data_IF_490023298315
#
_entry.id   IF_490023298315
#
_cell.length_a   1.000
_cell.length_b   1.000
_cell.length_c   1.000
_cell.angle_alpha   90.00
_cell.angle_beta   90.00
_cell.angle_gamma   90.00
#
_symmetry.space_group_name_H-M   'P 1'
#
loop_
_entity.id
_entity.type
_entity.pdbx_description
1 polymer ?
#
# COMPACT_ATOMS: atom_id res chain seq x y z
N UNK A 1 14.14 -28.41 11.91
CA UNK A 1 14.21 -27.36 10.59
C UNK A 1 12.77 -27.76 10.59
N UNK A 2 11.34 -27.38 10.81
CA UNK A 2 10.19 -27.18 10.17
C UNK A 2 9.01 -26.07 10.45
N UNK A 3 9.97 -25.24 11.28
CA UNK A 3 8.98 -23.68 11.68
C UNK A 3 9.29 -22.15 11.00
N UNK A 4 9.78 -22.40 9.85
CA UNK A 4 10.59 -21.29 9.43
C UNK A 4 9.38 -21.20 8.04
N UNK A 5 8.68 -21.09 7.87
CA UNK A 5 7.56 -21.16 6.90
C UNK A 5 6.64 -19.81 6.99
N UNK A 6 6.84 -19.24 7.93
CA UNK A 6 5.97 -17.79 8.28
C UNK A 6 6.65 -16.59 8.69
N UNK A 7 7.22 -15.88 7.61
CA UNK A 7 8.34 -14.77 8.05
C UNK A 7 7.30 -13.80 6.68
N UNK A 8 6.15 -12.92 6.91
CA UNK A 8 5.32 -11.65 6.63
C UNK A 8 5.83 -10.90 5.98
N UNK A 9 4.81 -10.82 5.02
CA UNK A 9 5.08 -9.97 3.80
C UNK A 9 4.27 -8.93 4.08
N UNK A 10 4.36 -8.25 4.96
CA UNK A 10 3.78 -7.31 5.33
C UNK A 10 3.87 -5.74 4.15
N UNK A 11 3.24 -5.93 3.16
CA UNK A 11 3.10 -5.02 2.38
C UNK A 11 1.42 -5.00 1.52
N UNK A 12 0.91 -4.68 2.53
CA UNK A 12 -0.56 -3.93 2.12
C UNK A 12 0.09 -2.91 0.67
N UNK A 13 -0.31 -3.60 -0.47
CA UNK A 13 0.54 -2.66 -1.72
C UNK A 13 -1.21 -2.37 -1.74
N UNK A 14 -1.59 -1.55 -1.69
CA UNK A 14 -2.89 -0.76 -2.87
C UNK A 14 -1.63 -0.73 -4.04
N UNK A 15 -1.67 -1.63 -5.25
CA UNK A 15 -1.03 -1.51 -6.54
C UNK A 15 -2.15 -0.42 -7.10
N UNK A 16 -1.03 0.44 -7.90
CA UNK A 16 -2.02 1.99 -8.58
C UNK A 16 -1.43 1.97 -9.40
N UNK A 17 -2.25 0.97 -10.78
CA UNK A 17 -1.77 0.78 -12.37
C UNK A 17 -2.13 1.86 -12.97
N UNK A 18 -1.57 2.53 -14.03
CA UNK A 18 -1.69 3.47 -15.13
C UNK A 18 -2.88 3.08 -16.03
N UNK A 19 -4.35 3.39 -15.72
CA UNK A 19 -4.96 2.86 -16.64
C UNK A 19 -5.66 4.62 -17.59
N UNK A 20 -5.71 4.18 -18.86
CA UNK A 20 -6.02 4.68 -20.07
C UNK A 20 -7.19 5.38 -19.88
N UNK A 21 -7.79 6.56 -20.04
CA UNK A 21 -9.02 7.33 -19.91
C UNK A 21 -9.85 6.59 -21.27
N UNK A 22 -10.70 5.61 -20.71
CA UNK A 22 -11.72 5.76 -21.84
C UNK A 22 -13.02 6.64 -21.18
N UNK A 23 -13.52 7.64 -21.64
CA UNK A 23 -14.35 9.00 -21.09
C UNK A 23 -15.40 8.34 -21.69
N UNK A 24 -16.14 7.53 -20.86
CA UNK A 24 -18.47 7.21 -21.24
C UNK A 24 -18.78 8.59 -20.92
N UNK A 25 -19.90 8.82 -21.40
CA UNK A 25 -21.02 10.08 -20.90
C UNK A 25 -21.07 10.16 -19.69
N UNK A 26 -21.75 9.09 -18.78
CA UNK A 26 -21.77 8.42 -17.72
C UNK A 26 -21.24 8.63 -16.25
N UNK A 27 -19.92 9.13 -17.10
CA UNK A 27 -18.89 9.24 -15.98
C UNK A 27 -19.17 11.10 -14.91
N UNK A 28 -19.66 11.64 -15.97
CA UNK A 28 -20.57 13.07 -15.14
C UNK A 28 -21.51 12.96 -14.28
N UNK A 29 -22.45 12.14 -14.20
CA UNK A 29 -23.13 11.49 -13.56
C UNK A 29 -22.79 10.88 -11.83
N UNK A 30 -21.65 10.25 -12.47
CA UNK A 30 -21.25 9.04 -11.19
C UNK A 30 -20.01 10.13 -10.42
N UNK A 31 -19.28 11.27 -11.10
CA UNK A 31 -18.61 11.58 -10.37
C UNK A 31 -19.30 12.79 -9.04
N UNK A 32 -20.06 12.80 -9.38
CA UNK A 32 -20.96 13.99 -8.53
C UNK A 32 -21.92 13.58 -7.77
N UNK A 33 -21.93 12.40 -7.52
CA UNK A 33 -22.95 11.18 -6.83
C UNK A 33 -22.57 11.21 -5.10
N UNK A 34 -23.32 11.28 -4.22
CA UNK A 34 -22.87 11.13 -2.93
C UNK A 34 -21.93 9.98 -2.63
N UNK A 35 -22.16 8.68 -3.17
CA UNK A 35 -21.19 7.58 -3.32
C UNK A 35 -19.90 7.60 -3.52
N UNK A 36 -19.78 8.50 -5.08
CA UNK A 36 -18.58 8.91 -5.19
C UNK A 36 -17.82 9.29 -4.53
N UNK A 37 -18.31 10.85 -3.76
CA UNK A 37 -17.52 11.50 -2.63
C UNK A 37 -17.30 10.59 -1.06
N UNK A 38 -17.90 9.26 -1.07
CA UNK A 38 -17.80 8.96 0.03
C UNK A 38 -16.53 8.01 -0.52
N UNK A 39 -16.66 7.46 -1.10
CA UNK A 39 -15.39 6.49 -1.72
C UNK A 39 -13.75 7.44 -1.88
N UNK A 40 -14.82 8.48 -2.33
CA UNK A 40 -13.52 8.97 -3.27
C UNK A 40 -12.55 9.80 -1.14
N UNK A 41 -13.47 9.82 -0.88
CA UNK A 41 -12.74 10.24 0.73
C UNK A 41 -12.48 8.92 1.53
N UNK A 42 -13.32 8.30 1.40
CA UNK A 42 -12.22 6.78 1.75
C UNK A 42 -10.87 6.59 1.18
N UNK A 43 -10.81 6.87 -0.16
CA UNK A 43 -9.32 6.13 -1.09
C UNK A 43 -8.59 7.23 -0.48
N UNK A 44 -8.48 8.33 -0.26
CA UNK A 44 -7.81 9.84 0.49
C UNK A 44 -7.33 9.45 1.75
N UNK A 45 -8.47 9.16 2.61
CA UNK A 45 -8.05 8.98 4.04
C UNK A 45 -6.76 7.96 3.90
N UNK A 46 -7.33 6.52 3.09
CA UNK A 46 -6.74 5.15 3.12
C UNK A 46 -4.89 5.87 2.58
N UNK A 47 -4.84 6.07 1.47
CA UNK A 47 -3.71 6.96 1.14
C UNK A 47 -2.78 7.83 1.93
N UNK A 48 -3.66 8.39 3.09
CA UNK A 48 -2.88 9.07 3.68
C UNK A 48 -2.68 8.40 4.77
N UNK A 49 -3.41 7.47 5.42
CA UNK A 49 -3.04 6.79 6.12
C UNK A 49 -1.57 5.80 5.82
N UNK A 50 -1.18 5.50 4.61
CA UNK A 50 -0.09 4.51 3.81
C UNK A 50 0.77 5.34 4.17
N UNK A 51 0.49 6.26 3.48
CA UNK A 51 1.83 7.35 2.72
C UNK A 51 1.77 8.54 4.26
N UNK A 52 1.70 8.07 5.39
CA UNK A 52 2.05 9.46 6.33
C UNK A 52 3.66 9.30 7.03
N UNK A 53 4.07 10.72 7.06
CA UNK A 53 5.30 10.64 7.39
C UNK A 53 6.06 10.24 7.77
N UNK A 54 5.52 9.37 9.51
CA UNK A 54 6.46 8.23 9.97
C UNK A 54 7.01 7.04 9.21
N UNK A 55 6.06 6.82 8.13
CA UNK A 55 6.15 5.46 7.14
C UNK A 55 7.14 5.61 6.19
N UNK A 56 7.06 7.44 5.55
CA UNK A 56 7.98 7.79 4.60
C UNK A 56 9.42 7.42 5.08
N UNK A 57 9.35 7.98 6.91
CA UNK A 57 10.91 7.43 7.83
C UNK A 57 10.95 6.22 7.69
N UNK A 58 10.24 5.26 7.73
CA UNK A 58 10.48 4.38 8.45
C UNK A 58 11.16 2.96 6.36
N UNK A 59 10.64 4.04 5.55
CA UNK A 59 11.62 3.37 4.48
C UNK A 59 12.60 3.88 4.25
N UNK A 60 12.82 5.44 4.40
CA UNK A 60 13.91 5.73 4.51
C UNK A 60 15.31 5.37 5.41
N UNK A 61 14.74 5.03 6.46
CA UNK A 61 15.74 4.52 7.13
C UNK A 61 16.13 2.83 6.36
N UNK A 62 15.38 2.43 6.33
CA UNK A 62 15.63 0.67 5.77
C UNK A 62 16.26 0.80 4.35
N UNK A 63 16.25 2.02 3.76
CA UNK A 63 16.73 2.41 2.22
C UNK A 63 18.04 2.88 2.33
N UNK A 64 18.14 3.57 3.45
CA UNK A 64 19.86 4.16 3.43
C UNK A 64 20.59 2.93 4.57
N UNK A 65 19.48 1.70 5.50
CA UNK A 65 20.40 0.73 5.98
C UNK A 65 21.04 -0.49 4.93
N UNK A 66 20.32 -0.11 3.49
CA UNK A 66 20.74 -1.04 2.19
C UNK A 66 21.72 -0.56 2.22
N UNK A 67 21.10 1.01 1.47
CA UNK A 67 22.79 1.74 0.82
C UNK A 67 24.35 1.60 1.64
N UNK A 68 23.59 1.76 3.49
CA UNK A 68 25.21 1.63 3.99
C UNK A 68 26.17 0.05 3.91
N UNK A 69 25.23 -1.18 3.88
CA UNK A 69 25.48 -2.43 3.38
C UNK A 69 26.35 -2.12 2.34
N UNK A 70 26.00 -1.58 1.31
CA UNK A 70 25.76 -2.09 0.05
C UNK A 70 27.47 -1.07 -0.28
N UNK A 71 27.67 -0.08 0.52
CA UNK A 71 28.99 0.61 0.85
C UNK A 71 30.17 -0.27 1.42
N UNK A 72 29.67 -0.83 2.33
CA UNK A 72 30.79 -1.50 3.52
C UNK A 72 30.79 -2.73 3.49
N UNK A 73 30.57 -3.72 2.94
CA UNK A 73 30.06 -5.32 2.48
C UNK A 73 31.10 -5.55 1.73
N UNK A 74 32.43 -5.90 1.78
CA UNK A 74 33.06 -6.88 1.06
C UNK A 74 32.57 -7.50 0.11
N UNK A 75 31.94 -8.57 0.52
CA UNK A 75 31.27 -9.57 0.24
C UNK A 75 30.05 -9.43 -0.74
N UNK A 76 29.40 -8.28 -0.43
CA UNK A 76 28.38 -7.70 -1.33
C UNK A 76 29.06 -7.47 -2.37
N UNK A 77 30.39 -6.68 -2.37
CA UNK A 77 31.14 -5.73 -3.36
C UNK A 77 31.68 -6.45 -4.73
N UNK A 78 32.19 -7.96 -4.33
CA UNK A 78 32.25 -9.02 -4.87
C UNK A 78 31.16 -10.01 -5.45
N UNK A 79 29.87 -9.55 -4.99
CA UNK A 79 29.01 -10.67 -5.63
C UNK A 79 28.88 -10.01 -6.67
N UNK A 80 27.99 -11.25 -7.98
CA UNK A 80 27.71 -10.52 -9.23
C UNK A 80 26.21 -9.94 -9.15
N UNK A 81 26.02 -9.76 -8.04
CA UNK A 81 24.48 -8.95 -8.00
C UNK A 81 24.80 -7.11 -8.00
N UNK A 82 26.18 -6.99 -7.38
CA UNK A 82 26.41 -5.64 -6.53
C UNK A 82 26.02 -4.69 -7.47
N UNK A 83 26.48 -4.53 -9.25
CA UNK A 83 25.98 -3.09 -9.19
C UNK A 83 24.51 -2.68 -9.43
N UNK A 84 23.92 -3.92 -9.89
CA UNK A 84 22.48 -3.97 -10.15
C UNK A 84 21.73 -3.34 -8.52
N UNK A 85 21.88 -4.09 -7.54
CA UNK A 85 21.31 -4.24 -5.94
C UNK A 85 21.68 -2.42 -5.34
N UNK A 86 22.94 -1.64 -6.03
CA UNK A 86 23.69 -0.66 -6.06
C UNK A 86 22.43 0.71 -6.11
N UNK A 87 22.38 0.13 -7.83
CA UNK A 87 21.40 1.03 -9.11
C UNK A 87 19.86 0.77 -8.43
N UNK A 88 19.29 -0.40 -8.04
CA UNK A 88 17.82 -0.19 -7.21
C UNK A 88 17.42 0.40 -6.05
N UNK A 89 18.73 0.66 -5.38
CA UNK A 89 19.14 1.21 -3.75
C UNK A 89 18.83 2.43 -3.73
N UNK A 90 20.13 3.33 -4.65
CA UNK A 90 19.85 4.61 -4.91
C UNK A 90 18.43 5.43 -6.01
N UNK A 91 17.95 4.47 -6.99
CA UNK A 91 16.61 4.82 -7.78
C UNK A 91 15.58 4.89 -6.31
N UNK A 92 15.39 3.31 -5.59
CA UNK A 92 14.42 3.73 -4.50
C UNK A 92 14.64 4.84 -3.46
N UNK A 93 15.64 5.26 -2.95
CA UNK A 93 15.92 6.60 -2.36
C UNK A 93 15.63 7.70 -3.73
N UNK A 94 15.78 7.80 -4.49
CA UNK A 94 15.33 8.98 -5.26
C UNK A 94 13.63 9.17 -5.36
N UNK A 95 13.19 8.27 -5.85
CA UNK A 95 11.92 7.91 -6.17
C UNK A 95 11.17 7.81 -4.73
N UNK A 96 11.40 7.72 -3.57
CA UNK A 96 11.20 8.13 -2.19
C UNK A 96 11.15 9.65 -1.71
N UNK A 97 12.14 10.02 -1.98
CA UNK A 97 12.46 11.57 -1.77
C UNK A 97 11.10 12.16 -2.79
N UNK A 98 10.80 12.05 -4.19
CA UNK A 98 9.83 12.44 -4.93
C UNK A 98 8.17 12.39 -4.07
N UNK A 99 8.10 10.92 -3.47
CA UNK A 99 6.65 11.02 -3.16
C UNK A 99 6.75 11.56 -1.55
N UNK A 100 7.80 11.73 -1.14
CA UNK A 100 7.88 12.79 -0.07
C UNK A 100 7.71 14.57 -0.36
N UNK A 101 7.60 14.76 -1.40
CA UNK A 101 7.17 16.05 -2.02
C UNK A 101 6.04 15.88 -2.91
N UNK A 102 5.28 14.78 -3.51
CA UNK A 102 3.78 14.28 -3.50
C UNK A 102 3.77 13.26 -3.42
N UNK A 103 2.90 13.02 -2.13
CA UNK A 103 2.54 11.21 -1.97
C UNK A 103 1.57 10.70 -2.80
N UNK A 104 0.74 11.40 -3.17
CA UNK A 104 -0.11 11.22 -4.25
C UNK A 104 -0.04 10.54 -5.46
N UNK A 105 1.40 10.96 -5.78
CA UNK A 105 1.69 10.42 -7.17
C UNK A 105 1.72 8.74 -7.86
N UNK A 106 0.90 8.40 -7.69
CA UNK A 106 0.87 6.67 -8.03
C UNK A 106 2.07 6.13 -9.32
N UNK A 107 2.48 7.19 -10.17
CA UNK A 107 3.15 6.29 -10.91
C UNK A 107 4.71 6.20 -9.89
N UNK A 108 5.14 7.26 -8.84
CA UNK A 108 6.02 7.30 -8.28
C UNK A 108 6.35 5.95 -7.51
N UNK A 109 4.82 5.72 -6.73
CA UNK A 109 4.77 4.59 -5.74
C UNK A 109 4.54 3.63 -6.70
N UNK A 110 4.78 3.52 -7.94
CA UNK A 110 4.78 2.38 -8.43
C UNK A 110 5.89 1.80 -8.76
N UNK A 111 6.59 2.52 -9.60
CA UNK A 111 8.08 2.77 -9.29
C UNK A 111 8.75 2.45 -8.44
N UNK A 112 8.22 3.14 -7.28
CA UNK A 112 9.48 2.92 -5.99
C UNK A 112 8.87 0.86 -5.59
N UNK A 113 7.88 0.72 -5.72
CA UNK A 113 7.51 -0.90 -5.31
C UNK A 113 8.24 -1.60 -6.63
N UNK A 114 8.30 -1.28 -7.38
CA UNK A 114 9.10 -2.22 -8.71
C UNK A 114 10.92 -2.01 -8.23
N UNK A 115 11.02 -1.07 -8.19
CA UNK A 115 12.37 -0.91 -7.62
C UNK A 115 12.72 -1.52 -6.58
N UNK A 116 12.38 -1.85 -5.83
CA UNK A 116 12.20 -2.58 -4.14
C UNK A 116 11.72 -4.07 -4.54
N UNK A 117 11.00 -4.39 -5.52
CA UNK A 117 10.50 -5.82 -6.08
C UNK A 117 12.20 -6.43 -7.06
N UNK A 118 12.65 -5.49 -7.47
CA UNK A 118 13.68 -6.09 -8.55
C UNK A 118 14.66 -6.15 -7.25
N UNK A 119 15.17 -5.35 -5.86
CA UNK A 119 16.00 -5.93 -5.20
C UNK A 119 15.72 -7.31 -4.42
N UNK A 120 14.42 -7.91 -3.96
CA UNK A 120 13.74 -9.16 -3.76
C UNK A 120 14.39 -9.78 -4.48
N UNK A 121 14.29 -9.62 -6.11
CA UNK A 121 14.47 -10.62 -7.45
C UNK A 121 15.89 -10.91 -7.50
N UNK A 122 17.12 -10.00 -7.32
CA UNK A 122 18.51 -10.11 -6.94
C UNK A 122 18.86 -11.01 -6.13
N UNK A 123 18.63 -10.92 -4.76
CA UNK A 123 18.86 -11.65 -3.59
C UNK A 123 17.91 -13.12 -3.62
N UNK A 124 17.02 -13.03 -4.12
CA UNK A 124 16.51 -14.63 -4.82
C UNK A 124 16.92 -15.50 -5.79
N UNK A 125 18.07 -14.89 -6.27
CA UNK A 125 18.57 -15.48 -7.65
C UNK A 125 20.30 -15.54 -6.81
N UNK A 126 20.22 -14.89 -6.08
CA UNK A 126 22.06 -14.87 -5.82
C UNK A 126 22.23 -16.45 -5.41
N UNK A 127 23.51 -16.43 -5.47
CA UNK A 127 23.93 -18.39 -5.23
C UNK A 127 24.68 -17.99 -3.72
N UNK A 128 24.68 -16.70 -3.36
CA UNK A 128 25.71 -16.48 -1.85
C UNK A 128 24.17 -16.47 -0.86
N UNK A 129 24.46 -17.44 -0.32
CA UNK A 129 23.17 -17.69 0.77
C UNK A 129 23.07 -16.95 2.26
N UNK A 130 24.44 -16.92 2.55
CA UNK A 130 24.67 -15.18 3.26
C UNK A 130 24.26 -14.07 2.88
N UNK A 131 23.88 -13.91 1.80
CA UNK A 131 23.88 -12.23 1.34
C UNK A 131 22.19 -12.48 1.30
N UNK A 132 21.61 -13.68 0.79
CA UNK A 132 20.05 -13.71 0.99
C UNK A 132 19.44 -13.59 2.45
N UNK A 133 20.13 -14.62 3.18
CA UNK A 133 19.79 -14.50 4.67
C UNK A 133 20.43 -12.87 5.31
N UNK A 134 20.97 -12.17 4.94
CA UNK A 134 21.56 -11.14 5.59
C UNK A 134 20.40 -9.54 5.07
N UNK A 135 20.29 -9.85 3.26
CA UNK A 135 18.60 -9.06 3.11
C UNK A 135 17.56 -9.36 4.11
N UNK A 136 17.49 -10.79 3.95
CA UNK A 136 15.99 -10.78 5.19
C UNK A 136 15.97 -10.55 6.21
N UNK A 137 16.78 -10.69 6.72
CA UNK A 137 17.01 -10.18 8.26
C UNK A 137 16.72 -8.70 8.28
N UNK A 138 17.36 -7.83 7.75
CA UNK A 138 17.15 -6.03 7.33
C UNK A 138 15.82 -5.69 6.80
N UNK A 139 15.28 -6.44 5.91
CA UNK A 139 13.95 -7.03 5.33
C UNK A 139 12.75 -7.15 6.19
N UNK A 140 12.95 -8.20 7.18
CA UNK A 140 12.20 -8.81 8.28
C UNK A 140 12.43 -7.54 9.79
N UNK A 141 14.07 -6.79 10.05
CA UNK A 141 13.50 -5.84 10.74
C UNK A 141 12.43 -4.48 10.29
N UNK A 142 12.90 -4.19 9.46
CA UNK A 142 12.22 -2.95 8.48
C UNK A 142 10.72 -3.61 8.94
N UNK A 143 9.90 -4.53 8.43
CA UNK A 143 9.04 -5.40 8.25
C UNK A 143 8.16 -5.20 9.61
N UNK A 144 8.57 -5.50 10.88
CA UNK A 144 8.37 -5.43 11.97
C UNK A 144 8.27 -3.88 12.09
N UNK A 145 8.58 -3.39 12.38
CA UNK A 145 8.79 -1.91 12.73
C UNK A 145 7.90 -1.26 11.82
N UNK A 146 8.21 -1.43 10.76
CA UNK A 146 6.87 -0.81 9.94
C UNK A 146 5.13 -1.46 10.25
N UNK A 147 4.95 -2.18 10.53
CA UNK A 147 3.71 -2.90 11.08
C UNK A 147 3.61 -2.23 12.30
N UNK A 148 4.59 -2.04 13.30
CA UNK A 148 4.08 -1.23 14.32
C UNK A 148 3.59 0.24 14.21
N UNK A 149 4.45 0.64 13.24
CA UNK A 149 4.06 2.13 13.16
C UNK A 149 2.72 2.12 12.35
N UNK A 150 2.52 1.15 11.35
CA UNK A 150 0.79 1.34 10.89
C UNK A 150 0.38 1.16 11.54
N UNK A 151 0.09 0.55 12.41
CA UNK A 151 -1.52 -0.04 13.40
C UNK A 151 -2.07 1.02 13.46
N UNK A 152 -1.87 2.60 14.59
CA UNK A 152 -2.40 2.95 15.25
C UNK A 152 -2.48 3.90 14.20
N UNK A 153 -2.36 4.30 13.10
CA UNK A 153 -2.74 5.18 12.05
C UNK A 153 -4.25 4.56 11.25
N UNK A 154 -4.14 2.73 11.33
CA UNK A 154 -5.16 1.90 10.64
C UNK A 154 -6.22 2.17 11.84
N UNK A 155 -5.65 2.17 12.93
CA UNK A 155 -7.11 2.05 14.13
C UNK A 155 -7.73 3.61 13.62
N UNK A 156 -7.27 4.77 13.43
CA UNK A 156 -7.31 6.10 13.48
C UNK A 156 -8.65 5.73 12.09
N UNK A 157 -7.95 5.32 11.17
CA UNK A 157 -8.53 5.21 9.38
C UNK A 157 -9.82 4.32 9.73
N UNK A 158 -10.18 3.26 10.41
CA UNK A 158 -11.28 2.36 10.84
C UNK A 158 -12.31 3.30 11.74
N UNK A 159 -11.91 4.34 12.73
CA UNK A 159 -12.38 5.20 13.49
C UNK A 159 -13.36 5.72 12.28
N UNK A 160 -12.21 6.82 11.39
CA UNK A 160 -12.72 7.83 10.79
C UNK A 160 -14.24 7.28 9.40
N UNK A 161 -13.49 5.77 9.43
CA UNK A 161 -14.52 5.35 8.39
C UNK A 161 -15.76 4.61 8.40
N UNK A 162 -15.98 4.38 9.99
CA UNK A 162 -16.99 3.93 10.77
C UNK A 162 -18.41 5.33 10.77
N UNK A 163 -17.27 6.33 10.87
CA UNK A 163 -18.28 7.09 11.30
C UNK A 163 -18.80 7.57 9.91
N UNK A 164 -17.91 7.61 8.71
CA UNK A 164 -17.90 8.87 7.90
C UNK A 164 -19.47 7.54 7.32
N UNK A 165 -19.07 6.61 7.41
CA UNK A 165 -20.40 5.75 6.58
C UNK A 165 -21.37 5.38 7.24
N UNK A 166 -21.73 5.48 8.67
CA UNK A 166 -22.83 6.57 9.51
C UNK A 166 -23.63 7.62 9.27
N UNK A 167 -22.65 8.53 8.88
CA UNK A 167 -22.82 9.77 8.10
C UNK A 167 -23.59 9.95 7.10
N UNK A 168 -23.34 8.57 6.04
CA UNK A 168 -23.29 8.49 4.77
C UNK A 168 -24.54 8.32 4.94
N UNK A 169 -25.07 7.03 5.59
CA UNK A 169 -26.08 6.21 5.47
C UNK A 169 -27.26 6.71 6.13
N UNK A 170 -26.81 7.64 7.11
CA UNK A 170 -28.10 8.94 7.73
C UNK A 170 -29.02 9.87 6.41
N UNK A 171 -27.86 9.87 5.79
CA UNK A 171 -28.24 11.12 4.64
C UNK A 171 -28.81 10.65 3.86
N UNK A 172 -28.36 8.85 3.22
CA UNK A 172 -29.34 8.64 2.04
C UNK A 172 -31.05 7.97 2.24
N UNK A 173 -31.45 8.28 0.86
CA UNK A 173 -33.00 7.24 1.18
C UNK A 173 -32.70 5.70 1.58
N UNK A 174 -34.00 6.15 2.54
CA UNK A 174 -34.26 4.31 3.26
C UNK A 174 -34.31 3.64 2.17
N UNK A 175 -33.06 2.58 2.13
CA UNK A 175 -33.08 0.65 1.76
C UNK A 175 -32.36 1.03 0.38
N UNK A 176 -31.75 2.15 -0.10
CA UNK A 176 -30.84 2.38 -1.20
C UNK A 176 -29.30 1.57 -1.07
N UNK A 177 -28.78 1.49 0.30
CA UNK A 177 -27.76 0.88 0.30
C UNK A 177 -27.56 -0.55 0.99
N UNK A 178 -28.48 -1.00 0.89
CA UNK A 178 -28.59 -2.60 2.09
C UNK A 178 -27.36 -3.57 2.04
N UNK A 179 -26.33 -3.52 0.92
CA UNK A 179 -25.06 -4.00 0.99
C UNK A 179 -23.88 -3.02 1.82
N UNK A 180 -24.30 -1.83 1.82
CA UNK A 180 -23.13 -0.91 2.75
C UNK A 180 -23.66 -1.23 4.51
N UNK A 181 -25.00 -1.15 4.58
CA UNK A 181 -25.44 -1.64 6.00
C UNK A 181 -25.05 -2.72 6.54
N UNK A 182 -25.35 -3.70 5.79
CA UNK A 182 -24.72 -5.34 6.15
C UNK A 182 -22.91 -4.97 6.16
N UNK A 183 -22.35 -4.45 5.25
CA UNK A 183 -20.83 -4.47 5.18
C UNK A 183 -20.73 -3.92 6.60
N UNK A 184 -21.33 -2.54 6.83
CA UNK A 184 -21.14 -2.17 8.40
C UNK A 184 -21.04 -2.27 9.23
N UNK A 185 -21.85 -3.03 9.69
CA UNK A 185 -22.45 -4.24 10.79
C UNK A 185 -21.56 -5.16 11.02
N UNK A 186 -20.95 -5.33 9.86
CA UNK A 186 -20.26 -6.43 10.16
C UNK A 186 -18.49 -6.08 10.50
N UNK A 187 -18.42 -4.49 9.45
CA UNK A 187 -16.87 -4.24 10.18
C UNK A 187 -17.08 -3.70 11.16
N UNK A 188 -18.12 -2.76 11.72
CA UNK A 188 -18.08 -2.63 13.31
C UNK A 188 -18.35 -3.65 14.63
N UNK A 189 -18.61 -4.37 14.34
CA UNK A 189 -18.57 -6.02 14.61
C UNK A 189 -17.03 -6.51 14.98
N UNK A 190 -16.54 -6.40 13.88
CA UNK A 190 -14.65 -6.99 13.58
C UNK A 190 -14.14 -6.50 14.82
N UNK A 191 -13.22 -7.17 15.41
CA UNK A 191 -12.20 -6.84 16.59
C UNK A 191 -10.53 -7.47 16.04
N UNK A 192 -10.73 -7.93 15.17
CA UNK A 192 -9.54 -8.32 14.55
C UNK A 192 -8.68 -7.68 13.78
N UNK A 193 -7.59 -6.95 14.02
CA UNK A 193 -6.90 -6.27 12.77
C UNK A 193 -7.23 -6.53 11.26
N UNK A 194 -6.41 -7.66 11.39
CA UNK A 194 -5.81 -7.88 10.05
C UNK A 194 -7.22 -8.33 8.95
N UNK A 195 -8.33 -8.82 9.51
CA UNK A 195 -9.83 -8.55 9.16
C UNK A 195 -10.30 -7.47 8.53
N UNK A 196 -10.13 -6.73 9.79
CA UNK A 196 -10.53 -5.48 9.35
C UNK A 196 -10.11 -4.43 8.48
N UNK A 197 -8.84 -5.34 8.20
CA UNK A 197 -8.09 -4.33 6.83
C UNK A 197 -8.31 -4.88 5.96
N UNK A 198 -8.53 -5.99 6.05
CA UNK A 198 -9.15 -7.68 4.66
C UNK A 198 -10.31 -6.63 4.26
N UNK A 199 -11.71 -6.22 5.13
CA UNK A 199 -13.02 -5.05 4.94
C UNK A 199 -12.91 -3.89 4.31
N UNK A 200 -11.54 -3.88 3.91
CA UNK A 200 -11.72 -2.49 3.11
C UNK A 200 -11.38 -2.95 1.50
N UNK A 201 -10.93 -4.09 1.09
CA UNK A 201 -11.19 -4.49 -0.13
C UNK A 201 -12.46 -4.45 -0.19
N UNK A 202 -13.42 -5.47 0.34
CA UNK A 202 -15.02 -5.75 0.27
C UNK A 202 -15.49 -4.14 0.39
N UNK A 203 -15.37 -3.55 1.17
CA UNK A 203 -15.86 -2.02 0.69
C UNK A 203 -15.91 -1.40 -0.86
N UNK A 204 -14.48 -1.26 -1.25
CA UNK A 204 -13.81 -0.54 -2.46
C UNK A 204 -14.95 -1.83 -3.60
N UNK A 205 -15.41 -2.98 -3.65
CA UNK A 205 -15.97 -3.80 -4.12
C UNK A 205 -17.47 -3.36 -3.92
N UNK A 206 -18.21 -2.52 -2.90
CA UNK A 206 -19.36 -2.87 -3.37
C UNK A 206 -19.87 -1.54 -4.54
N UNK A 207 -18.56 -0.42 -4.45
CA UNK A 207 -18.92 0.46 -5.43
C UNK A 207 -18.15 0.58 -6.64
N UNK A 208 -18.07 -0.63 -7.84
CA UNK A 208 -17.23 -0.68 -9.02
C UNK A 208 -17.52 0.91 -9.72
N UNK A 209 -18.30 0.77 -10.01
CA UNK A 209 -18.64 2.08 -10.85
C UNK A 209 -18.26 3.61 -10.45
N UNK A 210 -17.89 4.07 -8.92
CA UNK A 210 -17.14 4.94 -8.89
C UNK A 210 -15.65 4.52 -8.14
N UNK A 211 -15.60 3.40 -8.14
CA UNK A 211 -13.75 2.68 -8.18
C UNK A 211 -13.45 3.30 -9.76
N UNK A 212 -13.86 2.44 -10.66
CA UNK A 212 -13.22 2.83 -12.26
C UNK A 212 -13.18 4.44 -12.69
N UNK A 213 -14.28 5.23 -11.77
CA UNK A 213 -14.43 6.94 -12.13
C UNK A 213 -13.30 7.23 -11.41
N UNK A 214 -12.70 6.57 -9.86
CA UNK A 214 -11.78 6.99 -9.37
C UNK A 214 -10.49 6.43 -10.25
N UNK A 215 -10.33 5.90 -10.52
CA UNK A 215 -8.75 5.16 -11.72
C UNK A 215 -9.17 6.20 -12.37
N UNK A 216 -9.92 6.89 -13.10
CA UNK A 216 -9.55 8.18 -14.24
C UNK A 216 -9.33 9.37 -13.45
N UNK A 217 -10.24 9.68 -12.59
CA UNK A 217 -9.58 10.73 -11.82
C UNK A 217 -8.52 10.95 -10.97
N UNK A 218 -7.28 9.92 -10.66
CA UNK A 218 -6.69 9.82 -9.92
C UNK A 218 -5.84 9.44 -11.33
N UNK A 219 -5.80 9.03 -12.30
CA UNK A 219 -4.84 8.31 -13.00
C UNK A 219 -4.40 6.93 -12.46
N UNK A 220 -4.81 5.74 -11.94
CA UNK A 220 -4.49 5.07 -10.92
C UNK A 220 -5.31 3.96 -10.63
N UNK A 221 -5.29 3.10 -10.34
CA UNK A 221 -5.90 1.57 -10.42
C UNK A 221 -5.02 1.41 -9.00
N UNK A 222 -6.23 1.34 -8.41
CA UNK A 222 -6.20 0.62 -6.88
C UNK A 222 -6.28 -0.36 -6.88
N UNK A 223 -5.68 -1.60 -6.70
CA UNK A 223 -5.51 -2.84 -6.82
C UNK A 223 -5.46 -2.96 -4.75
N UNK A 224 -6.52 -3.95 -4.40
CA UNK A 224 -5.86 -4.21 -3.09
C UNK A 224 -4.41 -5.96 -3.10
N UNK A 225 -3.63 -5.55 -3.04
CA UNK A 225 -3.04 -6.39 -2.70
C UNK A 225 -2.44 -7.08 -1.33
N UNK A 226 -2.45 -8.54 -1.39
CA UNK A 226 -2.24 -9.32 0.27
C UNK A 226 -1.28 -9.67 0.12
N UNK A 227 0.00 -9.31 0.71
CA UNK A 227 1.24 -9.72 0.73
C UNK A 227 0.40 -11.36 1.58
N UNK A 228 0.59 -12.25 1.07
CA UNK A 228 0.86 -14.24 1.33
C UNK A 228 2.65 -14.16 1.75
#
# INVERSE_FOLDING_TARGET
>A
MRYLAVIFTVALTIQLALAAPHLNPEQGVITSSKTFQLVKKVSKDLSGTLWSHDIYEKIGEYLNELKNWCNNDDKLKEASIYEKFEKHVDTCLELLKQLNEDPDNCQTQWALRNEHGEIRKLFNKAKEQDLHETWLAMYGKFASSLQVTLKPFFETFFTNLSTDIAGFLKTSPQGANVQLIKWNEKFDNESDYIKKRWMLVSFMDLFPQERDALKVEQKCEIHFCIGM
#
